data_IF_464865955953
#
_entry.id   IF_464865955953
#
_cell.length_a   1.000
_cell.length_b   1.000
_cell.length_c   1.000
_cell.angle_alpha   90.00
_cell.angle_beta   90.00
_cell.angle_gamma   90.00
#
_symmetry.space_group_name_H-M   'P 1'
#
loop_
_entity.id
_entity.type
_entity.pdbx_description
1 polymer ?
#
# COMPACT_ATOMS: atom_id res chain seq x y z
N UNK A 1 21.54 -11.12 5.04
CA UNK A 1 19.78 -11.37 4.79
C UNK A 1 19.26 -10.44 5.83
N UNK A 2 19.37 -9.46 5.25
CA UNK A 2 18.53 -8.05 6.11
C UNK A 2 17.23 -7.47 5.46
N UNK A 3 16.75 -8.43 3.75
CA UNK A 3 15.88 -8.04 3.27
C UNK A 3 14.30 -8.99 2.82
N UNK A 4 14.41 -9.62 3.76
CA UNK A 4 13.33 -10.52 3.85
C UNK A 4 12.29 -10.14 4.41
N UNK A 5 11.24 -9.83 3.68
CA UNK A 5 9.58 -9.60 4.52
C UNK A 5 8.82 -10.58 4.61
N UNK A 6 8.38 -11.19 5.68
CA UNK A 6 7.64 -13.12 5.31
C UNK A 6 8.18 -13.86 4.40
N UNK A 7 6.80 -13.64 3.47
CA UNK A 7 7.62 -14.66 1.84
C UNK A 7 8.06 -14.24 1.12
N UNK A 8 8.20 -12.49 0.85
CA UNK A 8 9.22 -11.81 0.01
C UNK A 8 10.61 -11.24 0.22
N UNK A 9 11.44 -12.04 -0.63
CA UNK A 9 13.00 -11.47 -0.31
C UNK A 9 13.27 -10.45 -1.64
N UNK A 10 13.28 -8.94 -1.02
CA UNK A 10 13.34 -8.01 -2.02
C UNK A 10 15.08 -7.60 -1.97
N UNK A 11 15.53 -7.12 -3.40
CA UNK A 11 17.28 -7.23 -3.30
C UNK A 11 17.32 -6.17 -4.60
N UNK A 12 17.97 -4.71 -3.78
CA UNK A 12 18.69 -4.04 -5.39
C UNK A 12 19.98 -4.45 -5.56
N UNK A 13 20.07 -4.70 -7.17
CA UNK A 13 21.59 -4.75 -7.38
C UNK A 13 21.70 -3.96 -8.89
N UNK A 14 23.03 -3.51 -8.90
CA UNK A 14 23.36 -2.24 -9.99
C UNK A 14 23.39 -3.43 -11.48
N UNK A 15 23.90 -4.66 -11.67
CA UNK A 15 23.94 -4.77 -13.07
C UNK A 15 22.64 -6.42 -13.43
N UNK A 16 22.42 -6.93 -14.73
CA UNK A 16 22.12 -8.17 -14.53
C UNK A 16 22.70 -8.91 -14.36
N UNK A 17 23.79 -9.66 -14.53
CA UNK A 17 24.59 -10.41 -14.00
C UNK A 17 24.83 -10.68 -12.21
N UNK A 18 24.87 -9.61 -11.50
CA UNK A 18 24.45 -9.85 -10.27
C UNK A 18 23.06 -10.08 -9.70
N UNK A 19 22.44 -9.80 -10.88
CA UNK A 19 20.70 -10.28 -10.61
C UNK A 19 20.73 -11.97 -10.90
N UNK A 20 21.00 -12.13 -11.98
CA UNK A 20 21.25 -13.31 -12.38
C UNK A 20 21.70 -14.30 -10.83
N UNK A 21 22.76 -13.89 -10.56
CA UNK A 21 23.66 -14.86 -9.61
C UNK A 21 23.08 -14.90 -8.22
N UNK A 22 22.19 -13.57 -7.81
CA UNK A 22 21.18 -13.81 -6.65
C UNK A 22 20.18 -14.43 -6.64
N UNK A 23 19.57 -14.57 -8.10
CA UNK A 23 18.49 -15.43 -8.18
C UNK A 23 19.06 -16.89 -7.94
N UNK A 24 20.35 -17.51 -8.49
CA UNK A 24 20.64 -18.69 -8.44
C UNK A 24 21.11 -19.07 -6.76
N UNK A 25 21.73 -18.14 -6.69
CA UNK A 25 22.09 -18.51 -4.97
C UNK A 25 21.00 -18.15 -3.78
N UNK A 26 20.01 -17.16 -3.92
CA UNK A 26 18.82 -17.21 -2.97
C UNK A 26 17.90 -18.80 -3.45
N UNK A 27 17.84 -18.85 -4.88
CA UNK A 27 17.11 -20.44 -5.01
C UNK A 27 17.43 -22.02 -4.32
N UNK A 28 18.89 -21.94 -4.77
CA UNK A 28 19.70 -22.85 -4.50
C UNK A 28 19.59 -22.80 -2.66
N UNK A 29 20.11 -22.20 -1.95
CA UNK A 29 19.48 -21.95 -0.71
C UNK A 29 18.67 -22.31 0.28
N UNK A 30 17.45 -21.95 -0.34
CA UNK A 30 15.44 -21.89 0.11
C UNK A 30 15.30 -23.19 -0.23
N UNK A 31 15.91 -23.79 -1.73
CA UNK A 31 15.49 -24.95 -1.84
C UNK A 31 16.39 -26.17 -1.02
N UNK A 32 17.29 -25.97 -0.43
CA UNK A 32 18.15 -26.92 0.86
C UNK A 32 17.22 -26.68 2.01
N UNK A 33 16.61 -25.96 2.32
CA UNK A 33 15.25 -25.79 3.30
C UNK A 33 13.63 -26.32 2.68
N UNK A 34 13.47 -26.79 1.43
CA UNK A 34 12.28 -27.01 1.35
C UNK A 34 11.34 -26.13 0.68
N UNK A 35 11.79 -24.71 1.17
CA UNK A 35 11.39 -23.66 0.53
C UNK A 35 11.70 -23.49 -0.95
N UNK A 36 10.66 -23.21 -1.79
CA UNK A 36 10.29 -22.67 -3.33
C UNK A 36 10.05 -21.69 -3.76
N UNK A 37 11.29 -20.73 -4.28
CA UNK A 37 11.17 -19.39 -4.60
C UNK A 37 10.47 -19.77 -6.11
N UNK A 38 9.42 -19.09 -6.25
CA UNK A 38 8.79 -19.52 -7.46
C UNK A 38 8.10 -18.32 -8.90
N UNK A 39 8.26 -17.04 -8.24
CA UNK A 39 8.37 -15.44 -8.47
C UNK A 39 9.51 -14.94 -8.65
N UNK A 40 9.76 -14.26 -9.85
CA UNK A 40 10.94 -13.72 -9.46
C UNK A 40 10.29 -12.12 -10.61
N UNK A 41 10.47 -10.91 -9.76
CA UNK A 41 10.11 -9.52 -10.44
C UNK A 41 10.75 -8.88 -10.16
N UNK A 42 11.40 -7.82 -11.15
CA UNK A 42 12.67 -6.97 -11.17
C UNK A 42 12.07 -5.61 -12.34
N UNK A 43 12.98 -4.58 -11.87
CA UNK A 43 12.42 -3.84 -13.03
C UNK A 43 13.54 -3.73 -13.59
N UNK A 44 13.53 -3.25 -14.94
CA UNK A 44 13.60 -3.60 -16.26
C UNK A 44 13.58 -2.32 -17.31
N UNK A 45 14.39 -1.07 -17.08
CA UNK A 45 14.11 -0.21 -17.70
C UNK A 45 13.68 0.33 -19.66
N UNK A 46 14.17 -1.24 -20.00
CA UNK A 46 14.30 -1.41 -21.58
C UNK A 46 12.97 -2.20 -21.51
N UNK A 47 12.23 -2.50 -20.72
CA UNK A 47 11.10 -2.90 -20.97
C UNK A 47 9.98 -2.27 -20.56
N UNK A 48 9.22 -1.23 -21.28
CA UNK A 48 8.32 0.00 -21.23
C UNK A 48 6.79 -0.76 -21.10
N UNK A 49 6.76 -2.08 -21.39
CA UNK A 49 5.38 -2.97 -21.61
C UNK A 49 5.59 -3.48 -20.07
N UNK A 50 6.51 -3.26 -19.01
CA UNK A 50 6.49 -3.91 -17.72
C UNK A 50 4.86 -3.52 -16.71
N UNK A 51 4.70 -4.45 -16.95
CA UNK A 51 3.49 -4.84 -15.77
C UNK A 51 3.35 -3.91 -14.46
N UNK A 52 3.00 -3.54 -13.64
CA UNK A 52 3.07 -3.12 -12.56
C UNK A 52 2.66 -4.03 -11.74
N UNK A 53 3.47 -4.77 -10.91
CA UNK A 53 3.33 -5.94 -9.45
C UNK A 53 2.77 -5.12 -8.53
N UNK A 54 2.73 -6.11 -7.57
CA UNK A 54 2.32 -5.56 -6.47
C UNK A 54 3.70 -6.58 -5.13
N UNK A 55 4.31 -5.44 -4.69
CA UNK A 55 4.89 -5.59 -3.47
C UNK A 55 4.65 -4.91 -2.06
N UNK A 56 4.86 -5.90 -1.12
CA UNK A 56 4.65 -5.39 0.22
C UNK A 56 3.14 -4.75 0.41
N UNK A 57 1.91 -5.44 -0.43
CA UNK A 57 0.50 -4.55 -0.35
C UNK A 57 0.64 -3.16 -0.56
N UNK A 58 1.76 -2.96 -1.76
CA UNK A 58 2.19 -1.48 -2.77
C UNK A 58 2.48 -1.61 -4.04
N UNK A 59 1.84 -0.93 -4.66
CA UNK A 59 2.18 -1.54 -6.11
C UNK A 59 3.31 -0.79 -7.06
N UNK A 60 4.04 -1.99 -7.32
CA UNK A 60 5.60 -1.57 -7.94
C UNK A 60 5.45 -1.41 -9.48
N UNK A 61 5.71 0.13 -10.26
CA UNK A 61 5.63 0.04 -11.02
C UNK A 61 6.84 0.01 -11.92
N UNK A 62 7.50 -1.09 -12.17
CA UNK A 62 8.86 -1.66 -12.84
C UNK A 62 9.23 -1.07 -14.09
N UNK A 63 8.99 -0.72 -14.56
CA UNK A 63 9.25 0.08 -15.86
C UNK A 63 9.98 1.20 -15.01
N UNK A 64 9.21 2.58 -14.68
CA UNK A 64 10.00 3.97 -13.69
C UNK A 64 10.44 3.44 -12.74
N UNK A 65 10.49 2.28 -11.97
CA UNK A 65 11.41 2.08 -10.28
C UNK A 65 10.30 3.23 -9.39
N UNK A 66 9.10 3.31 -9.30
CA UNK A 66 7.80 3.65 -8.41
C UNK A 66 7.56 3.01 -7.88
N UNK A 67 7.28 3.20 -6.43
CA UNK A 67 6.03 2.68 -5.69
C UNK A 67 4.89 3.78 -5.28
N UNK A 68 3.95 3.16 -5.23
CA UNK A 68 2.76 3.55 -5.54
C UNK A 68 1.58 2.99 -4.26
N UNK A 69 1.13 3.77 -3.83
CA UNK A 69 -0.06 3.36 -2.76
C UNK A 69 -1.11 2.70 -3.18
N UNK A 70 -1.68 1.37 -3.17
CA UNK A 70 -3.08 0.99 -4.19
C UNK A 70 -4.30 1.44 -3.22
N UNK A 71 -4.62 2.70 -3.68
CA UNK A 71 -6.05 3.26 -2.96
C UNK A 71 -6.98 3.22 -3.94
N UNK A 72 -7.78 2.47 -2.88
CA UNK A 72 -9.36 1.95 -3.42
C UNK A 72 -10.34 3.07 -3.44
N UNK A 73 -10.93 3.20 -4.39
CA UNK A 73 -12.13 4.12 -4.66
C UNK A 73 -12.95 4.07 -3.22
N UNK A 74 -12.62 5.15 -2.61
CA UNK A 74 -13.79 5.07 -1.14
C UNK A 74 -14.67 5.49 -1.03
N UNK A 75 -15.12 6.03 -2.51
CA UNK A 75 -16.97 6.39 -2.43
C UNK A 75 -17.74 5.23 -2.60
N UNK A 76 -16.93 3.89 -2.69
CA UNK A 76 -17.68 2.38 -2.52
C UNK A 76 -18.33 2.54 -1.01
N UNK A 77 -17.16 3.12 -0.14
CA UNK A 77 -17.85 2.88 1.07
C UNK A 77 -18.64 4.27 1.55
N UNK A 78 -19.14 5.09 1.13
CA UNK A 78 -20.22 6.11 0.91
C UNK A 78 -21.61 5.21 0.97
N UNK A 79 -22.00 4.89 2.00
CA UNK A 79 -23.41 4.42 2.41
C UNK A 79 -24.39 5.30 2.57
N UNK A 80 -25.99 5.14 2.22
CA UNK A 80 -26.56 6.12 2.81
C UNK A 80 -26.65 6.65 4.53
N UNK A 81 -26.11 5.41 4.72
CA UNK A 81 -25.81 5.54 6.73
C UNK A 81 -24.69 5.06 7.17
N UNK A 82 -23.62 6.64 7.28
CA UNK A 82 -22.64 6.49 8.13
C UNK A 82 -22.42 5.27 9.61
N UNK A 83 -22.12 4.43 9.52
CA UNK A 83 -21.87 3.66 11.44
C UNK A 83 -19.96 4.42 11.37
N UNK A 84 -20.23 4.00 12.35
CA UNK A 84 -18.61 3.98 13.25
C UNK A 84 -17.76 2.56 12.51
N UNK A 85 -17.95 1.87 12.09
CA UNK A 85 -17.52 0.66 11.64
C UNK A 85 -17.08 1.13 9.67
N UNK A 86 -17.62 1.60 9.36
CA UNK A 86 -17.98 2.10 8.19
C UNK A 86 -16.69 3.32 7.91
N UNK A 87 -16.78 3.76 8.80
CA UNK A 87 -15.55 5.34 9.07
C UNK A 87 -14.40 4.54 9.40
N UNK A 88 -14.28 3.31 10.23
CA UNK A 88 -13.03 2.67 10.31
C UNK A 88 -12.32 2.20 8.98
N UNK A 89 -13.58 1.27 8.57
CA UNK A 89 -12.90 0.47 7.34
C UNK A 89 -12.21 1.64 5.99
N UNK A 90 -13.02 2.80 6.19
CA UNK A 90 -12.90 3.53 5.16
C UNK A 90 -11.05 4.19 5.40
N UNK A 91 -11.10 4.89 6.43
CA UNK A 91 -9.89 4.86 7.29
C UNK A 91 -8.88 4.05 6.86
N UNK A 92 -9.01 2.77 7.49
CA UNK A 92 -8.03 1.71 7.14
C UNK A 92 -7.66 1.46 5.77
N UNK A 93 -8.61 1.54 4.64
CA UNK A 93 -8.51 0.73 3.19
C UNK A 93 -7.27 0.87 2.65
N UNK A 94 -6.56 2.25 3.09
CA UNK A 94 -5.18 2.69 2.82
C UNK A 94 -4.43 1.97 3.57
N UNK A 95 -3.64 1.09 3.36
CA UNK A 95 -2.52 0.38 3.42
C UNK A 95 -1.39 1.33 2.76
N UNK A 96 -0.67 2.13 4.09
CA UNK A 96 0.46 3.02 3.84
C UNK A 96 1.78 2.62 4.81
N UNK A 97 2.59 1.66 4.41
CA UNK A 97 3.68 1.18 4.82
C UNK A 97 4.79 2.19 5.32
N UNK A 98 4.88 3.12 4.30
CA UNK A 98 5.72 4.60 4.23
C UNK A 98 5.57 5.78 5.54
N UNK A 99 4.16 5.74 5.60
CA UNK A 99 3.80 6.63 6.34
C UNK A 99 2.84 8.02 5.68
N UNK A 100 2.98 8.00 3.82
CA UNK A 100 3.20 8.74 2.62
C UNK A 100 1.75 9.48 2.58
N UNK A 101 0.80 8.69 2.93
CA UNK A 101 -0.30 9.20 3.20
C UNK A 101 -1.19 9.85 4.69
N UNK A 102 -0.33 9.72 5.27
CA UNK A 102 -0.41 10.25 6.75
C UNK A 102 -1.41 11.74 6.67
N UNK A 103 -0.93 12.75 5.87
CA UNK A 103 -1.31 13.99 5.90
C UNK A 103 -2.73 14.00 5.87
N UNK A 104 -3.23 13.01 4.70
CA UNK A 104 -4.32 12.78 4.03
C UNK A 104 -5.26 12.10 4.99
N UNK A 105 -4.54 11.41 6.29
CA UNK A 105 -5.44 10.39 6.92
C UNK A 105 -5.23 10.60 8.44
N UNK A 106 -4.85 11.80 8.52
CA UNK A 106 -4.57 12.33 9.64
C UNK A 106 -6.18 12.73 9.93
N UNK A 107 -6.75 13.46 9.54
CA UNK A 107 -8.55 14.41 9.59
C UNK A 107 -8.95 12.74 9.97
N UNK A 108 -9.38 11.80 9.06
CA UNK A 108 -10.19 9.95 9.60
C UNK A 108 -9.68 10.04 10.53
N UNK A 109 -8.55 9.91 11.43
CA UNK A 109 -7.95 9.13 12.37
C UNK A 109 -8.34 9.99 13.55
N UNK A 110 -7.90 11.44 13.17
CA UNK A 110 -8.71 12.19 14.46
C UNK A 110 -10.39 12.37 14.75
N UNK A 111 -10.93 11.67 13.71
CA UNK A 111 -12.31 11.92 13.83
C UNK A 111 -13.34 10.60 14.56
N UNK A 112 -12.27 9.08 13.62
CA UNK A 112 -12.20 7.56 14.48
C UNK A 112 -12.18 7.95 16.03
N UNK A 113 -11.29 8.50 16.32
CA UNK A 113 -10.74 8.74 17.56
C UNK A 113 -11.82 9.35 18.41
N UNK A 114 -12.71 10.78 18.24
CA UNK A 114 -13.69 11.55 18.67
C UNK A 114 -15.08 10.43 18.70
N UNK A 115 -15.14 9.62 17.74
CA UNK A 115 -16.26 9.03 17.47
C UNK A 115 -15.86 7.31 18.61
N UNK A 116 -14.58 7.32 19.15
CA UNK A 116 -14.31 6.04 20.02
C UNK A 116 -15.04 6.52 21.54
N UNK A 117 -14.79 8.10 21.64
CA UNK A 117 -14.89 8.55 23.00
C UNK A 117 -16.71 8.82 22.98
N UNK A 118 -17.77 8.80 21.83
CA UNK A 118 -19.03 9.68 21.80
C UNK A 118 -19.44 7.97 22.40
N UNK A 119 -19.15 7.14 22.92
CA UNK A 119 -19.92 5.85 23.22
C UNK A 119 -20.95 5.99 22.23
N UNK A 120 -20.80 5.67 20.92
CA UNK A 120 -21.74 5.29 20.12
C UNK A 120 -21.07 4.08 19.40
N UNK A 121 -21.79 2.89 19.38
CA UNK A 121 -21.73 1.62 18.90
C UNK A 121 -21.23 1.33 17.40
N UNK A 122 -20.79 0.47 17.17
CA UNK A 122 -20.29 -0.12 15.69
C UNK A 122 -21.17 0.16 14.85
N UNK A 123 -22.30 -0.43 14.78
CA UNK A 123 -23.30 -0.32 13.58
C UNK A 123 -24.65 0.90 14.00
N UNK A 124 -24.39 1.74 14.78
CA UNK A 124 -25.19 2.65 15.00
C UNK A 124 -24.70 4.28 13.98
N UNK A 125 -26.04 4.57 13.81
CA UNK A 125 -25.56 6.14 12.77
C UNK A 125 -24.94 7.00 13.33
N UNK A 126 -24.38 7.63 12.55
CA UNK A 126 -23.52 8.73 13.30
C UNK A 126 -23.68 9.79 12.36
N UNK A 127 -24.89 11.07 13.03
CA UNK A 127 -25.54 12.13 12.78
C UNK A 127 -24.58 13.58 12.33
N UNK A 128 -23.09 12.97 12.94
CA UNK A 128 -22.27 14.18 12.77
C UNK A 128 -21.91 14.65 11.36
N UNK A 129 -21.75 15.77 11.29
CA UNK A 129 -21.66 16.58 9.46
C UNK A 129 -20.92 16.09 8.70
N UNK A 130 -21.66 14.91 7.70
CA UNK A 130 -21.35 14.57 6.57
C UNK A 130 -20.28 15.48 5.55
N UNK A 131 -20.52 16.63 5.69
CA UNK A 131 -19.32 17.07 5.45
C UNK A 131 -17.99 17.15 5.06
N UNK A 132 -17.65 16.62 7.05
CA UNK A 132 -15.70 16.38 6.51
C UNK A 132 -15.44 14.63 6.29
N UNK A 133 -16.42 13.88 6.09
CA UNK A 133 -15.89 12.41 5.78
C UNK A 133 -16.34 12.29 3.85
N UNK A 134 -17.21 13.48 3.53
CA UNK A 134 -17.00 13.47 2.00
C UNK A 134 -16.08 14.22 1.35
N UNK A 135 -15.40 15.18 2.40
CA UNK A 135 -14.25 15.87 2.34
C UNK A 135 -12.96 14.88 2.24
N UNK A 136 -12.70 13.80 3.27
CA UNK A 136 -12.13 13.05 3.44
C UNK A 136 -11.75 12.06 2.17
N UNK A 137 -12.88 11.87 1.75
CA UNK A 137 -13.42 11.10 0.17
C UNK A 137 -12.31 11.65 -0.72
N UNK A 138 -12.73 13.09 -1.11
CA UNK A 138 -11.83 13.92 -2.35
C UNK A 138 -10.63 14.16 -2.10
N UNK A 139 -9.93 14.07 -0.99
CA UNK A 139 -8.72 14.03 -0.13
C UNK A 139 -8.23 12.84 -0.46
N UNK A 140 -8.47 11.73 -0.77
CA UNK A 140 -8.17 10.29 -1.11
C UNK A 140 -7.72 10.30 -3.13
N UNK A 141 -8.25 11.43 -3.39
CA UNK A 141 -8.20 11.62 -5.02
C UNK A 141 -7.06 12.21 -4.98
N UNK A 142 -6.58 12.94 -3.92
CA UNK A 142 -5.27 13.77 -4.09
C UNK A 142 -3.62 12.71 -3.71
N UNK A 143 -4.18 11.90 -2.78
CA UNK A 143 -3.06 10.90 -2.63
C UNK A 143 -3.50 10.08 -4.02
N UNK A 144 -4.24 9.55 -4.90
CA UNK A 144 -3.45 9.03 -6.60
C UNK A 144 -2.57 10.13 -7.17
N UNK A 145 -2.55 11.49 -7.00
CA UNK A 145 -2.12 12.59 -7.51
C UNK A 145 -0.30 12.04 -6.93
N UNK A 146 0.08 12.16 -5.83
CA UNK A 146 1.30 12.19 -5.15
C UNK A 146 1.85 10.98 -4.65
N UNK A 147 1.15 9.76 -5.28
CA UNK A 147 1.55 8.30 -4.15
C UNK A 147 2.65 7.50 -4.56
N UNK A 148 3.28 8.56 -5.72
CA UNK A 148 4.38 7.72 -6.78
C UNK A 148 5.65 8.16 -6.30
N UNK A 149 6.10 7.52 -5.43
CA UNK A 149 7.95 7.70 -4.79
C UNK A 149 8.33 6.80 -5.66
N UNK A 150 9.85 7.80 -6.58
CA UNK A 150 11.03 7.11 -7.24
C UNK A 150 11.89 6.20 -6.11
N UNK A 151 12.07 4.79 -6.21
CA UNK A 151 12.71 4.33 -5.22
C UNK A 151 14.18 4.74 -5.62
N UNK A 152 14.34 5.57 -4.34
CA UNK A 152 15.67 6.23 -4.47
C UNK A 152 16.82 4.88 -3.95
N UNK A 153 17.65 3.89 -5.30
CA UNK A 153 18.73 3.22 -4.96
C UNK A 153 19.38 4.19 -4.05
N UNK A 154 19.98 3.60 -2.87
CA UNK A 154 21.39 4.07 -2.18
C UNK A 154 22.23 2.79 -2.67
#
# INVERSE_FOLDING_TARGET
MSSFYVDNSLASVQTQSELDRFIDVATEIMAERKFDLRGWEHSNPSDPIASPTNVLGMIWGRHCDTLSLNIPDLRELMEEVITKRNILAASHKVFDPLGISGPVLLLPKLWLQSLWKSQIGWDQEVYIKTSRFSEMAKGAGLLKACSSTKVVTL
#
